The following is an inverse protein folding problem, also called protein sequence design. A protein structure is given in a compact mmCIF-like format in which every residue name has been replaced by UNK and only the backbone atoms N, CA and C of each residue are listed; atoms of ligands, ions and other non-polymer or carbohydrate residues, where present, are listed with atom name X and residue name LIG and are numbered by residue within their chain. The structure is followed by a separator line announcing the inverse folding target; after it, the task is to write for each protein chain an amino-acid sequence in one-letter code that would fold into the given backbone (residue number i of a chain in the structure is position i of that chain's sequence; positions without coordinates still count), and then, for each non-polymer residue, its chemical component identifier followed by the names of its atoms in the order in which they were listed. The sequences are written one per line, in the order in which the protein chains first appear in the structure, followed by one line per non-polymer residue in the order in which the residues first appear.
data_IF_777615403904
#
_entry.id   IF_777615403904
#
_cell.length_a   1.000
_cell.length_b   1.000
_cell.length_c   1.000
_cell.angle_alpha   90.00
_cell.angle_beta   90.00
_cell.angle_gamma   90.00
#
_symmetry.space_group_name_H-M   'P 1'
#
loop_
_entity.id
_entity.type
_entity.pdbx_description
1 polymer ?
#
# COMPACT_ATOMS: atom_id res chain seq x y z
N UNK A 1 -20.78 -10.10 -0.94
CA UNK A 1 -19.36 -9.71 -0.99
C UNK A 1 -19.46 -8.92 0.33
N UNK A 2 -18.46 -9.63 1.60
CA UNK A 2 -18.76 -9.06 2.84
C UNK A 2 -17.48 -7.99 2.79
N UNK A 3 -17.31 -7.28 2.41
CA UNK A 3 -16.62 -5.74 2.59
C UNK A 3 -15.89 -5.73 3.83
N UNK A 4 -14.95 -5.65 4.43
CA UNK A 4 -14.39 -5.41 5.61
C UNK A 4 -14.84 -3.75 6.08
N UNK A 5 -15.62 -3.67 7.46
CA UNK A 5 -15.87 -2.49 7.49
C UNK A 5 -14.80 -1.06 7.50
N UNK A 6 -13.41 -2.03 7.92
CA UNK A 6 -12.35 -1.22 8.08
C UNK A 6 -11.90 -0.33 6.66
N UNK A 7 -11.81 -1.41 5.83
CA UNK A 7 -11.41 -0.66 4.34
C UNK A 7 -12.50 0.09 3.68
N UNK A 8 -13.87 0.34 4.48
CA UNK A 8 -15.04 1.06 4.05
C UNK A 8 -14.30 2.40 4.33
N UNK A 9 -13.78 2.27 6.02
CA UNK A 9 -13.78 3.86 6.70
C UNK A 9 -12.42 4.36 6.19
N UNK A 10 -11.86 3.82 6.05
CA UNK A 10 -10.36 4.13 5.13
C UNK A 10 -10.71 4.62 4.03
N UNK A 11 -11.04 3.90 3.11
CA UNK A 11 -11.38 4.36 1.85
C UNK A 11 -12.53 6.05 1.68
N UNK A 12 -13.40 5.78 3.00
CA UNK A 12 -14.31 7.04 3.23
C UNK A 12 -13.05 8.43 3.31
N UNK A 13 -12.14 8.00 4.85
CA UNK A 13 -11.58 9.13 5.14
C UNK A 13 -10.60 9.81 3.98
N UNK A 14 -9.88 8.82 3.23
CA UNK A 14 -9.33 8.93 2.16
C UNK A 14 -10.35 9.56 0.72
N UNK A 15 -10.86 9.49 0.41
CA UNK A 15 -12.27 10.27 -0.38
C UNK A 15 -12.63 11.86 0.38
N UNK A 16 -12.50 11.99 1.51
CA UNK A 16 -12.58 13.10 2.34
C UNK A 16 -11.38 13.92 2.16
N UNK A 17 -10.19 13.40 2.35
CA UNK A 17 -9.49 14.06 2.26
C UNK A 17 -8.68 14.63 0.47
N UNK A 18 -9.51 13.20 -0.68
CA UNK A 18 -9.76 13.84 -2.22
C UNK A 18 -10.29 15.14 -2.28
N UNK A 19 -11.72 15.13 -1.31
CA UNK A 19 -12.46 16.42 -1.52
C UNK A 19 -11.52 17.50 -0.92
N UNK A 20 -11.22 17.55 -0.22
CA UNK A 20 -10.32 18.82 0.40
C UNK A 20 -9.80 19.35 -0.12
N UNK A 21 -8.70 18.33 -1.01
CA UNK A 21 -7.48 18.30 -2.02
C UNK A 21 -8.08 19.33 -3.32
N UNK A 22 -9.68 18.79 -3.74
CA UNK A 22 -10.44 19.06 -4.92
C UNK A 22 -10.50 20.82 -4.90
N UNK A 23 -11.21 20.97 -3.30
CA UNK A 23 -11.81 21.88 -3.05
C UNK A 23 -10.21 22.76 -3.35
N UNK A 24 -8.95 22.95 -2.49
CA UNK A 24 -8.30 23.77 -2.88
C UNK A 24 -7.50 24.08 -3.87
N UNK A 25 -7.50 22.84 -4.80
CA UNK A 25 -7.38 22.72 -6.73
C UNK A 25 -8.73 24.19 -7.11
N UNK A 26 -9.72 23.76 -6.89
CA UNK A 26 -10.92 24.85 -7.52
C UNK A 26 -10.65 26.31 -6.71
N UNK A 27 -10.14 26.75 -5.78
CA UNK A 27 -10.30 27.93 -5.12
C UNK A 27 -8.62 28.33 -6.12
N UNK A 28 -7.40 27.88 -6.40
CA UNK A 28 -6.58 27.73 -7.10
C UNK A 28 -6.42 28.01 -8.78
N UNK A 29 -7.31 27.49 -9.10
CA UNK A 29 -8.15 27.83 -10.18
C UNK A 29 -8.73 28.93 -10.44
N UNK A 30 -9.35 29.84 -9.61
CA UNK A 30 -10.52 31.16 -9.03
C UNK A 30 -11.55 30.74 -9.80
N UNK A 31 -12.15 29.04 -9.31
CA UNK A 31 -13.36 28.73 -9.66
C UNK A 31 -14.09 28.63 -8.57
N UNK A 32 -13.91 28.50 -6.99
CA UNK A 32 -14.04 28.76 -6.02
C UNK A 32 -13.80 29.59 -5.34
N UNK A 33 -14.25 30.29 -4.27
CA UNK A 33 -13.85 31.09 -3.36
C UNK A 33 -12.83 30.45 -2.17
N UNK A 34 -12.13 31.65 -1.47
CA UNK A 34 -11.01 31.24 -0.66
C UNK A 34 -12.16 30.95 0.77
N UNK A 35 -11.87 29.73 0.91
CA UNK A 35 -12.35 29.48 2.50
C UNK A 35 -11.81 29.53 3.36
N UNK A 36 -10.81 30.32 3.65
CA UNK A 36 -9.45 30.28 4.65
C UNK A 36 -9.68 31.74 5.48
N UNK A 37 -9.35 32.07 6.53
CA UNK A 37 -8.77 33.34 6.73
C UNK A 37 -8.26 34.09 6.62
N UNK A 38 -8.64 35.29 5.68
CA UNK A 38 -8.18 35.97 5.05
C UNK A 38 -9.56 36.78 4.31
N UNK A 39 -9.14 37.89 3.65
CA UNK A 39 -10.14 38.37 2.06
C UNK A 39 -10.79 37.44 1.75
N UNK A 40 -11.88 37.70 1.14
CA UNK A 40 -12.47 36.49 0.06
C UNK A 40 -12.07 37.20 -1.28
N UNK A 41 -11.09 37.13 -2.09
CA UNK A 41 -10.85 37.11 -2.98
C UNK A 41 -10.41 35.84 -3.65
N UNK A 42 -10.61 35.75 -4.63
CA UNK A 42 -10.47 34.11 -5.59
C UNK A 42 -9.05 34.62 -6.09
N UNK A 43 -8.15 33.59 -6.24
CA UNK A 43 -6.85 33.53 -6.16
C UNK A 43 -6.28 32.64 -7.49
N UNK A 44 -5.71 33.24 -8.38
CA UNK A 44 -5.50 32.13 -9.24
C UNK A 44 -4.00 32.11 -9.23
N UNK A 45 -3.83 30.60 -9.31
CA UNK A 45 -2.15 30.62 -9.58
C UNK A 45 -2.36 28.83 -9.62
N UNK A 46 -1.75 28.42 -11.24
CA UNK A 46 -1.60 27.50 -11.60
C UNK A 46 -1.06 26.64 -11.69
N UNK A 47 0.26 26.96 -10.24
CA UNK A 47 1.61 26.21 -10.21
C UNK A 47 0.76 25.44 -9.04
N UNK A 48 0.19 25.91 -7.89
CA UNK A 48 -0.63 25.22 -7.00
C UNK A 48 -1.81 24.65 -7.58
N UNK A 49 -2.63 25.16 -8.51
CA UNK A 49 -3.85 24.35 -8.89
C UNK A 49 -3.08 22.99 -9.33
N UNK A 50 -2.25 23.25 -10.44
CA UNK A 50 -1.70 22.07 -10.37
C UNK A 50 -1.37 20.67 -9.09
N UNK A 51 -0.23 21.41 -8.48
CA UNK A 51 -0.18 20.19 -7.63
C UNK A 51 -0.87 19.79 -6.68
N UNK A 52 -1.88 20.48 -6.30
CA UNK A 52 -3.29 20.15 -5.25
C UNK A 52 -4.33 18.94 -6.44
N UNK A 53 -4.07 19.61 -8.18
CA UNK A 53 -4.53 18.47 -8.73
C UNK A 53 -4.31 17.23 -9.25
N UNK A 54 -3.18 17.24 -8.54
CA UNK A 54 -2.35 16.07 -8.63
C UNK A 54 -2.56 14.82 -7.34
N UNK A 55 -2.38 16.32 -6.60
CA UNK A 55 -2.81 15.57 -5.39
C UNK A 55 -4.18 14.65 -4.97
N UNK A 56 -5.41 15.28 -5.77
CA UNK A 56 -6.86 15.37 -5.99
C UNK A 56 -6.39 13.70 -6.65
N UNK A 57 -5.94 13.85 -7.61
CA UNK A 57 -6.28 12.48 -8.36
C UNK A 57 -5.57 11.41 -7.69
N UNK A 58 -4.36 11.41 -6.91
CA UNK A 58 -3.86 10.59 -6.39
C UNK A 58 -4.88 9.79 -4.77
N UNK A 59 -5.26 10.89 -4.27
CA UNK A 59 -6.28 10.30 -3.15
C UNK A 59 -7.66 9.92 -3.51
N UNK A 60 -8.37 10.16 -4.83
CA UNK A 60 -8.83 9.55 -6.01
C UNK A 60 -8.22 8.03 -5.90
N UNK A 61 -7.31 8.03 -6.57
CA UNK A 61 -6.44 6.75 -7.12
C UNK A 61 -6.37 5.72 -5.93
N UNK A 62 -6.20 6.11 -4.99
CA UNK A 62 -6.10 5.49 -3.61
C UNK A 62 -7.41 5.19 -2.98
N UNK A 63 -8.53 5.87 -2.79
CA UNK A 63 -9.85 5.37 -2.46
C UNK A 63 -10.29 4.72 -3.33
N UNK A 64 -10.15 4.55 -4.96
CA UNK A 64 -10.64 3.87 -5.77
C UNK A 64 -9.61 2.40 -5.51
N UNK A 65 -8.64 2.01 -4.97
CA UNK A 65 -7.59 1.12 -4.97
C UNK A 65 -7.92 0.29 -3.31
N UNK A 66 -8.41 1.00 -2.26
CA UNK A 66 -8.84 0.74 -1.27
C UNK A 66 -10.16 0.13 -1.55
N UNK A 67 -11.13 0.43 -2.59
CA UNK A 67 -12.29 -0.39 -2.54
C UNK A 67 -12.17 -1.61 -3.20
N UNK A 68 -11.30 -1.76 -4.13
CA UNK A 68 -10.68 -2.70 -4.70
C UNK A 68 -9.75 -3.86 -4.04
N UNK A 69 -9.40 -3.77 -2.87
CA UNK A 69 -9.17 -4.62 -1.50
C UNK A 69 -7.59 -4.94 -2.25
N UNK A 70 -6.50 -3.66 -2.56
CA UNK A 70 -5.31 -4.08 -2.87
C UNK A 70 -4.52 -3.66 -2.15
N UNK A 71 -3.99 -4.85 -1.47
CA UNK A 71 -2.88 -5.08 -0.39
C UNK A 71 -1.72 -3.79 -0.51
N UNK A 72 -1.37 -3.33 -2.11
CA UNK A 72 -0.77 -2.40 -2.35
C UNK A 72 -1.50 -1.19 -1.79
N UNK A 73 -2.44 -0.91 -1.88
CA UNK A 73 -3.03 0.50 -1.22
C UNK A 73 -3.05 0.92 -0.20
N UNK A 74 -2.69 -0.47 0.53
CA UNK A 74 -2.68 0.38 2.27
C UNK A 74 -1.21 0.44 2.42
N UNK A 75 0.05 0.14 1.95
CA UNK A 75 1.35 0.38 2.09
C UNK A 75 0.90 1.87 1.30
N UNK A 76 0.30 2.18 0.53
CA UNK A 76 0.62 3.78 -0.45
C UNK A 76 -0.24 4.51 0.42
N UNK A 77 -1.30 4.15 0.89
CA UNK A 77 -1.75 5.39 1.86
C UNK A 77 -1.10 5.18 3.46
N UNK A 78 -0.60 4.50 3.79
CA UNK A 78 0.67 5.05 5.10
C UNK A 78 1.66 5.76 4.55
N UNK A 79 2.55 5.72 3.54
CA UNK A 79 3.59 6.16 2.69
C UNK A 79 2.82 7.36 2.58
N UNK A 80 2.23 7.68 2.26
CA UNK A 80 1.70 9.32 1.07
C UNK A 80 0.61 10.06 2.44
N UNK A 81 0.50 9.51 3.62
CA UNK A 81 -0.12 10.21 4.74
C UNK A 81 0.66 10.60 5.56
N UNK A 82 1.87 9.88 5.54
CA UNK A 82 3.19 10.42 6.18
C UNK A 82 4.07 10.95 5.89
N UNK A 83 4.34 11.56 4.83
CA UNK A 83 4.69 12.14 3.63
C UNK A 83 3.77 13.62 4.01
N UNK A 84 2.84 13.17 3.45
CA UNK A 84 1.65 14.54 4.07
C UNK A 84 1.55 15.16 5.28
N UNK A 85 1.84 14.34 6.45
CA UNK A 85 1.98 15.24 7.93
C UNK A 85 3.62 15.91 8.03
N UNK A 86 4.48 15.05 7.43
CA UNK A 86 5.94 15.65 7.23
C UNK A 86 5.47 17.19 6.52
N UNK A 87 5.39 17.24 5.28
CA UNK A 87 5.04 18.36 4.09
C UNK A 87 4.08 19.84 5.60
N UNK A 88 2.86 19.03 6.03
CA UNK A 88 1.87 20.22 6.92
C UNK A 88 2.87 20.79 7.91
N UNK A 89 4.06 19.91 8.50
CA UNK A 89 4.64 20.13 9.57
C UNK A 89 5.70 21.36 8.82
N UNK A 90 6.48 21.07 7.97
CA UNK A 90 7.40 22.03 7.27
C UNK A 90 6.62 23.36 6.56
N UNK A 91 5.33 23.04 6.48
CA UNK A 91 4.51 24.17 5.75
C UNK A 91 3.98 25.01 7.34
N UNK A 92 3.79 24.53 8.15
CA UNK A 92 3.65 25.03 9.45
C UNK A 92 4.87 26.09 9.89
N UNK A 93 5.98 25.52 9.82
CA UNK A 93 7.25 26.27 10.11
C UNK A 93 7.66 27.16 9.23
N UNK A 94 7.22 27.29 7.52
CA UNK A 94 7.53 28.10 6.63
C UNK A 94 5.99 28.95 6.78
N UNK A 95 5.02 29.10 8.27
CA UNK A 95 5.10 30.15 8.35
C UNK A 95 2.99 30.53 7.88
N UNK A 96 2.74 29.13 7.61
CA UNK A 96 1.22 28.61 6.77
C UNK A 96 0.58 28.79 8.38
N UNK A 97 -1.01 29.38 8.48
CA UNK A 97 -1.16 29.73 9.73
C UNK A 97 -2.24 27.70 10.53
N UNK A 98 -1.80 27.48 10.86
CA UNK A 98 -2.44 26.20 11.57
C UNK A 98 -3.77 25.75 11.31
N UNK A 99 -4.61 26.98 11.42
CA UNK A 99 -6.27 26.82 11.19
C UNK A 99 -6.59 25.81 9.70
N UNK A 100 -5.47 26.73 8.40
CA UNK A 100 -5.43 25.93 7.12
C UNK A 100 -5.39 24.57 6.96
N UNK A 101 -4.57 24.58 7.72
CA UNK A 101 -3.63 22.95 7.84
C UNK A 101 -4.41 21.56 8.82
N UNK A 102 -5.24 22.64 9.72
CA UNK A 102 -5.84 21.23 11.09
C UNK A 102 -6.70 20.53 10.14
N UNK A 103 -7.89 20.34 9.05
CA UNK A 103 -8.76 19.48 8.04
C UNK A 103 -7.33 18.70 8.07
N UNK A 104 -6.22 19.12 7.47
CA UNK A 104 -5.41 18.01 6.57
C UNK A 104 -4.50 17.19 7.61
N UNK A 105 -4.25 17.96 8.49
CA UNK A 105 -3.12 16.92 9.80
C UNK A 105 -4.50 15.71 10.13
N UNK A 106 -5.62 16.24 10.99
CA UNK A 106 -6.28 15.41 11.33
C UNK A 106 -6.94 14.23 10.66
N UNK A 107 -7.23 14.26 9.12
CA UNK A 107 -7.52 13.44 8.44
C UNK A 107 -6.33 12.77 8.09
N UNK A 108 -5.31 13.26 7.80
CA UNK A 108 -4.12 12.77 7.34
C UNK A 108 -3.80 11.32 8.84
N UNK A 109 -3.74 12.29 10.17
CA UNK A 109 -3.16 11.37 11.25
C UNK A 109 -4.31 10.42 11.42
N UNK A 110 -5.69 10.40 11.29
CA UNK A 110 -6.54 9.23 11.19
C UNK A 110 -7.08 8.10 10.23
N UNK A 111 -6.33 8.38 9.64
CA UNK A 111 -5.87 7.52 8.26
C UNK A 111 -4.57 6.85 8.97
N UNK A 112 -3.83 7.10 9.32
CA UNK A 112 -2.22 6.59 9.89
C UNK A 112 -3.18 5.83 10.97
N UNK A 113 -3.20 6.25 11.95
CA UNK A 113 -4.28 5.68 13.19
C UNK A 113 -4.80 4.10 12.23
N UNK A 114 -5.74 4.40 11.85
CA UNK A 114 -6.81 3.53 11.71
C UNK A 114 -6.07 2.39 10.13
N UNK A 115 -5.10 3.17 9.85
CA UNK A 115 -4.33 1.91 8.61
C UNK A 115 -3.14 0.75 9.66
N UNK A 116 -3.12 1.50 11.13
CA UNK A 116 -2.11 0.84 11.40
C UNK A 116 -2.89 -0.31 12.60
N UNK A 117 -4.40 0.32 12.71
CA UNK A 117 -4.68 -0.67 13.35
C UNK A 117 -5.05 -2.07 12.86
N UNK A 118 -4.44 -3.58 13.60
CA UNK A 118 -4.74 -4.55 13.46
C UNK A 118 -5.75 -5.43 12.39
N UNK A 119 -6.80 -4.72 12.63
CA UNK A 119 -8.28 -5.00 12.22
C UNK A 119 -8.11 -4.86 10.20
N UNK A 120 -7.31 -3.38 9.92
CA UNK A 120 -7.32 -3.22 8.70
C UNK A 120 -5.75 -4.04 7.76
N UNK A 121 -4.80 -3.88 8.61
CA UNK A 121 -3.52 -4.78 8.39
C UNK A 121 -4.37 -6.42 8.03
N UNK A 122 -5.07 -7.35 8.83
CA UNK A 122 -5.18 -8.33 8.62
C UNK A 122 -6.17 -8.52 7.29
N UNK A 123 -7.30 -7.30 7.32
CA UNK A 123 -8.02 -7.20 6.08
C UNK A 123 -7.06 -7.37 4.74
N UNK A 124 -5.68 -6.53 4.81
CA UNK A 124 -4.78 -6.35 3.57
C UNK A 124 -3.74 -7.38 3.64
N UNK A 125 -3.62 -8.51 4.77
CA UNK A 125 -3.26 -9.83 4.71
C UNK A 125 -3.61 -10.78 3.49
N UNK A 126 -4.02 -11.36 3.07
CA UNK A 126 -4.07 -12.59 2.11
C UNK A 126 -2.80 -13.55 1.32
N UNK A 127 -1.82 -13.01 2.24
CA UNK A 127 -0.52 -14.00 1.50
C UNK A 127 0.32 -14.83 2.21
N UNK A 128 0.15 -14.21 3.27
CA UNK A 128 1.65 -14.55 4.32
C UNK A 128 1.15 -16.32 4.75
N UNK A 129 -0.04 -16.93 5.13
CA UNK A 129 -0.25 -18.28 5.91
C UNK A 129 -0.37 -18.96 4.21
N UNK A 130 -1.09 -18.09 2.97
CA UNK A 130 -0.97 -18.76 1.34
C UNK A 130 -0.13 -19.14 1.21
N UNK A 131 1.36 -18.07 0.96
CA UNK A 131 2.61 -18.28 0.65
C UNK A 131 3.65 -19.27 1.21
N UNK A 132 3.03 -18.82 3.06
CA UNK A 132 3.96 -20.11 3.89
C UNK A 132 3.52 -21.54 3.39
N UNK A 133 2.27 -21.61 3.06
CA UNK A 133 1.36 -22.84 2.83
C UNK A 133 1.84 -23.38 1.06
N UNK A 134 2.19 -22.44 0.20
CA UNK A 134 2.45 -22.25 -1.13
C UNK A 134 4.07 -22.95 -1.46
N UNK A 135 4.65 -22.51 -0.54
CA UNK A 135 6.32 -22.62 0.13
C UNK A 135 6.36 -24.02 0.42
N UNK A 136 5.70 -24.38 1.63
CA UNK A 136 5.70 -25.52 2.12
C UNK A 136 5.34 -27.14 1.19
N UNK A 137 4.62 -26.91 0.26
CA UNK A 137 4.32 -27.52 -0.87
C UNK A 137 5.14 -27.53 -1.83
N UNK A 138 5.25 -26.44 -2.47
CA UNK A 138 6.80 -26.41 -3.20
C UNK A 138 8.24 -27.15 -2.33
N UNK A 139 8.13 -26.94 -1.26
CA UNK A 139 9.35 -27.69 -0.38
C UNK A 139 9.05 -29.07 -0.46
N UNK A 140 7.88 -29.96 0.15
CA UNK A 140 7.38 -31.06 -0.11
C UNK A 140 7.22 -32.10 -1.50
N UNK A 141 6.90 -30.74 -2.52
CA UNK A 141 7.92 -31.68 -4.06
C UNK A 141 8.95 -31.82 -4.35
N UNK A 142 9.53 -30.78 -4.13
CA UNK A 142 11.14 -30.92 -4.45
C UNK A 142 11.52 -32.57 -3.09
N UNK A 143 11.66 -32.22 -1.93
CA UNK A 143 11.91 -33.47 -0.93
C UNK A 143 11.19 -34.70 -1.90
N UNK A 144 10.22 -34.67 -2.72
CA UNK A 144 9.94 -35.56 -2.66
C UNK A 144 10.75 -36.08 -4.64
N UNK A 145 10.82 -35.71 -5.15
CA UNK A 145 11.58 -35.02 -6.56
C UNK A 145 12.98 -35.86 -5.80
N UNK A 146 13.90 -35.37 -4.96
CA UNK A 146 14.75 -35.53 -4.77
C UNK A 146 14.81 -37.06 -4.30
N UNK A 147 14.08 -37.11 -3.54
CA UNK A 147 14.09 -39.20 -2.95
C UNK A 147 13.41 -40.30 -4.15
N UNK A 148 12.91 -39.87 -5.02
CA UNK A 148 12.82 -39.77 -6.78
C UNK A 148 13.73 -40.55 -7.21
N UNK A 149 15.09 -39.38 -7.68
CA UNK A 149 16.10 -39.49 -8.21
C UNK A 149 17.53 -40.14 -7.31
N UNK A 150 16.98 -40.34 -6.00
CA UNK A 150 18.13 -41.11 -5.21
C UNK A 150 18.02 -42.75 -5.29
N UNK A 151 15.98 -42.62 -5.35
CA UNK A 151 15.60 -44.31 -5.43
C UNK A 151 16.29 -44.85 -6.39
N UNK A 152 16.21 -44.38 -7.95
CA UNK A 152 16.19 -44.15 -9.55
C UNK A 152 18.18 -44.73 -9.34
N UNK A 153 19.16 -43.40 -8.95
CA UNK A 153 20.77 -44.07 -8.49
C UNK A 153 20.90 -45.23 -8.06
N UNK A 154 20.17 -45.29 -6.69
CA UNK A 154 20.13 -46.82 -5.56
C UNK A 154 19.77 -48.47 -6.79
N UNK A 155 19.01 -48.19 -7.21
CA UNK A 155 18.67 -48.77 -8.61
C UNK A 155 19.08 -49.30 -9.63
N UNK A 156 20.11 -48.19 -10.04
CA UNK A 156 21.12 -48.25 -11.33
C UNK A 156 22.63 -48.91 -10.46
N UNK A 157 22.97 -48.18 -9.43
CA UNK A 157 23.78 -48.73 -8.49
C UNK A 157 23.84 -50.68 -8.57
N UNK A 158 22.80 -51.15 -8.21
CA UNK A 158 22.66 -52.30 -7.96
C UNK A 158 22.33 -53.14 -8.52
N UNK A 159 22.44 -52.35 -10.22
CA UNK A 159 22.10 -52.72 -11.64
C UNK A 159 23.34 -53.40 -12.06
N UNK A 160 24.48 -52.48 -11.73
CA UNK A 160 25.89 -52.32 -12.18
C UNK A 160 26.28 -54.28 -12.06
N UNK A 161 26.92 -55.00 -12.87
CA UNK A 161 27.24 -56.03 -12.26
C UNK A 161 28.44 -55.99 -11.54
N UNK A 162 28.64 -57.18 -10.67
CA UNK A 162 30.24 -56.59 -9.89
C UNK A 162 31.61 -56.82 -10.72
N UNK A 163 32.05 -55.76 -10.01
CA UNK A 163 33.58 -55.62 -10.67
C UNK A 163 34.15 -57.17 -10.40
N UNK A 164 34.89 -57.43 -11.50
CA UNK A 164 35.32 -58.81 -11.72
C UNK A 164 36.74 -57.93 -10.85
N UNK A 165 37.39 -59.01 -9.96
CA UNK A 165 38.44 -58.44 -9.24
C UNK A 165 39.94 -58.86 -10.09
N UNK A 166 40.82 -57.88 -10.43
CA UNK A 166 42.12 -58.48 -11.38
C UNK A 166 42.52 -59.53 -11.11
N UNK A 167 42.98 -60.02 -11.99
CA UNK A 167 44.06 -61.54 -11.74
C UNK A 167 45.08 -61.20 -11.10
N UNK A 168 45.43 -61.75 -9.58
CA UNK A 168 46.53 -61.83 -8.87
C UNK A 168 47.41 -62.47 -10.55
N UNK A 169 49.05 -62.05 -10.45
CA UNK A 169 49.86 -62.47 -11.15
C UNK A 169 51.12 -63.14 -10.62
#
# INVERSE_FOLDING_TARGET
MKRPIGVTILAVFTGLLALLALVMTLQFLGLFPWLGPGPTVRTFNLWYALMYGLLTWVWLWVTQMLLSLNYSAWVFAVVITIFNLIVNLVAIIGGTPTQLLSASIILNALILIYAMLPGTRRAFEPSREAQAKALADARAAQAQAAQAAQAAQAQAAQAAPPVQDPPAK
#
